data_IF_998353613035
#
_entry.id   IF_998353613035
#
_cell.length_a   1.000
_cell.length_b   1.000
_cell.length_c   1.000
_cell.angle_alpha   90.00
_cell.angle_beta   90.00
_cell.angle_gamma   90.00
#
_symmetry.space_group_name_H-M   'P 1'
#
loop_
_entity.id
_entity.type
_entity.pdbx_description
1 polymer ?
#
# COMPACT_ATOMS: atom_id res chain seq x y z
N UNK A 1 -42.04 -23.05 32.77
CA UNK A 1 -42.58 -23.25 30.87
C UNK A 1 -42.19 -22.53 30.01
N UNK A 2 -41.65 -21.45 29.83
CA UNK A 2 -41.43 -20.00 29.02
C UNK A 2 -40.12 -20.16 28.63
N UNK A 3 -38.87 -20.76 29.74
CA UNK A 3 -37.75 -20.51 29.27
C UNK A 3 -36.57 -21.45 27.92
N UNK A 4 -37.63 -22.97 28.17
CA UNK A 4 -37.01 -24.05 27.65
C UNK A 4 -37.53 -23.99 26.35
N UNK A 5 -38.28 -23.55 25.95
CA UNK A 5 -39.38 -22.75 24.50
C UNK A 5 -37.77 -22.23 23.49
N UNK A 6 -37.52 -21.29 23.94
CA UNK A 6 -36.53 -20.42 23.67
C UNK A 6 -35.07 -20.88 22.96
N UNK A 7 -34.71 -21.56 23.96
CA UNK A 7 -33.22 -21.91 23.47
C UNK A 7 -33.60 -22.78 22.31
N UNK A 8 -34.08 -23.86 22.27
CA UNK A 8 -34.60 -24.79 21.57
C UNK A 8 -34.94 -24.08 20.12
N UNK A 9 -35.29 -23.31 19.94
CA UNK A 9 -35.30 -22.19 18.55
C UNK A 9 -34.00 -21.88 18.19
N UNK A 10 -32.94 -21.13 19.57
CA UNK A 10 -32.39 -20.38 18.46
C UNK A 10 -31.31 -21.72 18.35
N UNK A 11 -31.20 -22.46 18.80
CA UNK A 11 -30.02 -23.54 18.27
C UNK A 11 -30.62 -24.50 17.29
N UNK A 12 -31.73 -24.53 17.06
CA UNK A 12 -32.52 -24.96 15.66
C UNK A 12 -32.12 -24.11 14.05
N UNK A 13 -31.92 -22.81 14.35
CA UNK A 13 -31.56 -21.96 13.62
C UNK A 13 -29.96 -22.18 13.12
N UNK A 14 -29.28 -21.82 14.17
CA UNK A 14 -27.69 -21.67 13.55
C UNK A 14 -27.16 -23.02 13.53
N UNK A 15 -28.00 -24.44 13.43
CA UNK A 15 -27.08 -25.53 13.09
C UNK A 15 -28.11 -25.75 11.40
N UNK A 16 -29.22 -25.36 11.19
CA UNK A 16 -29.83 -24.87 9.40
C UNK A 16 -28.97 -23.57 8.64
N UNK A 17 -28.01 -22.43 9.49
CA UNK A 17 -27.09 -21.64 8.99
C UNK A 17 -26.30 -22.11 8.62
N UNK A 18 -25.45 -22.87 9.87
CA UNK A 18 -24.08 -23.47 9.65
C UNK A 18 -24.01 -24.67 8.27
N UNK A 19 -25.32 -25.50 8.18
CA UNK A 19 -25.84 -26.67 6.95
C UNK A 19 -25.60 -25.85 5.53
N UNK A 20 -26.21 -25.11 5.33
CA UNK A 20 -26.73 -23.80 3.98
C UNK A 20 -24.68 -23.32 3.71
N UNK A 21 -24.44 -22.75 5.40
CA UNK A 21 -23.02 -22.50 4.36
C UNK A 21 -21.52 -23.65 3.96
N UNK A 22 -22.32 -24.73 4.35
CA UNK A 22 -21.20 -26.06 4.03
C UNK A 22 -21.54 -26.36 2.77
N UNK A 23 -22.45 -26.33 1.84
CA UNK A 23 -22.97 -26.93 0.78
C UNK A 23 -22.43 -25.88 -0.47
N UNK A 24 -21.95 -24.69 -0.27
CA UNK A 24 -22.16 -23.84 -1.13
C UNK A 24 -20.91 -23.97 -1.84
N UNK A 25 -19.70 -24.87 -1.53
CA UNK A 25 -18.26 -24.90 -2.39
C UNK A 25 -18.28 -25.90 -2.98
N UNK A 26 -18.63 -26.53 -3.91
CA UNK A 26 -18.41 -27.20 -4.87
C UNK A 26 -17.60 -26.46 -5.73
N UNK A 27 -17.75 -25.17 -6.04
CA UNK A 27 -17.22 -24.57 -7.32
C UNK A 27 -15.90 -24.30 -7.67
N UNK A 28 -15.10 -23.77 -6.51
CA UNK A 28 -13.72 -23.19 -6.70
C UNK A 28 -12.62 -24.10 -8.05
N UNK A 29 -12.83 -23.75 -8.86
CA UNK A 29 -12.03 -23.91 -10.49
C UNK A 29 -11.43 -22.73 -10.30
N UNK A 30 -9.71 -22.91 -10.28
CA UNK A 30 -8.70 -21.88 -10.51
C UNK A 30 -8.86 -21.83 -11.67
N UNK A 31 -9.35 -20.33 -12.38
CA UNK A 31 -9.54 -20.22 -13.83
C UNK A 31 -7.64 -20.09 -14.01
N UNK A 32 -7.61 -20.57 -14.74
CA UNK A 32 -5.89 -20.22 -15.35
C UNK A 32 -5.81 -19.45 -16.67
N UNK A 33 -5.27 -18.40 -16.41
CA UNK A 33 -4.36 -17.39 -17.30
C UNK A 33 -5.26 -17.30 -18.78
N UNK A 34 -5.01 -16.19 -19.13
CA UNK A 34 -4.93 -15.99 -20.67
C UNK A 34 -6.42 -14.86 -21.63
N UNK A 35 -6.32 -13.92 -22.04
CA UNK A 35 -7.03 -13.79 -23.13
C UNK A 35 -7.78 -12.32 -22.98
N UNK A 36 -6.96 -11.00 -23.59
CA UNK A 36 -7.14 -9.70 -23.78
C UNK A 36 -8.85 -10.07 -24.55
N UNK A 37 -10.22 -10.33 -24.73
CA UNK A 37 -10.38 -9.81 -25.86
C UNK A 37 -11.32 -8.57 -26.06
N UNK A 38 -11.21 -7.79 -26.49
CA UNK A 38 -11.76 -6.60 -26.88
C UNK A 38 -12.85 -6.77 -27.90
N UNK A 39 -14.25 -7.17 -27.26
CA UNK A 39 -15.03 -7.37 -27.70
C UNK A 39 -16.61 -7.55 -27.28
N UNK A 40 -16.82 -7.73 -26.23
CA UNK A 40 -18.32 -7.32 -25.42
C UNK A 40 -19.23 -6.07 -25.84
N UNK A 41 -20.29 -6.47 -26.74
CA UNK A 41 -21.11 -5.94 -26.88
C UNK A 41 -21.91 -5.35 -25.87
N UNK A 42 -22.33 -4.25 -25.70
CA UNK A 42 -23.74 -3.88 -24.36
C UNK A 42 -23.12 -3.59 -23.54
N UNK A 43 -22.44 -4.11 -22.59
CA UNK A 43 -22.10 -4.15 -21.20
C UNK A 43 -21.64 -3.11 -20.54
N UNK A 44 -23.24 -2.67 -20.13
CA UNK A 44 -23.38 -1.05 -19.07
C UNK A 44 -22.21 -1.01 -18.46
N UNK A 45 -21.00 -0.29 -18.85
CA UNK A 45 -19.77 0.19 -18.06
C UNK A 45 -20.32 0.66 -16.45
N UNK A 46 -20.62 -0.50 -15.42
CA UNK A 46 -20.66 0.47 -13.95
C UNK A 46 -19.49 1.21 -14.04
N UNK A 47 -20.01 2.53 -12.89
CA UNK A 47 -19.54 3.14 -12.99
C UNK A 47 -18.07 2.81 -11.75
N UNK A 48 -19.06 1.52 -10.44
CA UNK A 48 -18.08 1.45 -10.04
C UNK A 48 -17.65 -0.29 -10.10
N UNK A 49 -17.09 -0.93 -9.62
CA UNK A 49 -16.27 -2.44 -9.59
C UNK A 49 -17.61 -3.23 -8.72
N UNK A 50 -17.60 -4.48 -9.25
CA UNK A 50 -18.01 -5.68 -8.32
C UNK A 50 -17.22 -6.79 -8.68
N UNK A 51 -15.95 -6.65 -8.63
CA UNK A 51 -15.38 -7.60 -8.66
C UNK A 51 -14.76 -8.68 -8.00
N UNK A 52 -14.94 -7.56 -6.81
CA UNK A 52 -14.32 -8.29 -5.01
C UNK A 52 -15.50 -9.76 -4.74
N UNK A 53 -14.85 -9.98 -3.03
CA UNK A 53 -15.61 -11.52 -2.97
C UNK A 53 -16.90 -10.64 -2.23
N UNK A 54 -18.19 -11.96 -2.56
CA UNK A 54 -19.46 -11.70 -2.71
C UNK A 54 -20.47 -10.59 -3.03
N UNK A 55 -19.48 -9.96 -4.58
CA UNK A 55 -19.67 -9.14 -5.01
C UNK A 55 -20.23 -7.62 -5.11
N UNK A 56 -19.13 -7.35 -3.88
CA UNK A 56 -18.55 -6.61 -3.72
C UNK A 56 -17.71 -5.55 -4.33
N UNK A 57 -17.74 -4.04 -4.66
CA UNK A 57 -16.74 -3.54 -4.82
C UNK A 57 -15.17 -3.21 -4.39
N UNK A 58 -14.57 -2.88 -4.88
CA UNK A 58 -13.16 -2.84 -4.42
C UNK A 58 -12.57 -1.45 -4.12
N UNK A 59 -14.03 -0.61 -3.73
CA UNK A 59 -13.91 1.11 -4.26
C UNK A 59 -13.20 1.54 -5.09
N UNK A 60 -13.07 0.62 -6.28
CA UNK A 60 -12.36 1.14 -7.83
C UNK A 60 -13.63 1.86 -8.52
N UNK A 61 -13.46 2.96 -8.98
CA UNK A 61 -14.10 4.08 -9.54
C UNK A 61 -13.75 3.34 -10.96
N UNK A 62 -14.97 3.10 -11.80
CA UNK A 62 -14.57 3.44 -13.59
C UNK A 62 -14.64 4.44 -14.16
N UNK A 63 -13.82 5.31 -13.41
CA UNK A 63 -13.60 6.81 -14.05
C UNK A 63 -12.30 7.04 -14.73
N UNK A 64 -11.94 6.80 -16.15
CA UNK A 64 -10.74 7.69 -16.88
C UNK A 64 -10.66 9.21 -16.72
N UNK A 65 -10.23 9.57 -16.32
CA UNK A 65 -10.01 11.10 -16.19
C UNK A 65 -8.61 11.27 -17.92
N UNK A 66 -9.62 11.55 -18.68
CA UNK A 66 -9.16 12.27 -19.86
C UNK A 66 -8.21 13.78 -19.40
N UNK A 67 -7.14 13.86 -19.96
CA UNK A 67 -6.26 15.32 -19.71
C UNK A 67 -4.81 15.04 -19.96
N UNK A 68 -4.30 16.14 -20.59
CA UNK A 68 -2.65 15.81 -21.08
C UNK A 68 -1.63 15.68 -20.38
N UNK A 69 -0.77 14.92 -20.60
CA UNK A 69 0.28 14.42 -20.04
C UNK A 69 1.17 15.58 -19.74
N UNK A 70 2.16 16.35 -20.16
CA UNK A 70 2.56 17.79 -19.47
C UNK A 70 1.62 17.99 -17.82
N UNK A 71 0.31 18.59 -18.13
CA UNK A 71 -0.16 18.59 -16.48
C UNK A 71 -0.27 18.26 -15.71
N UNK A 72 0.00 16.49 -16.04
CA UNK A 72 -0.22 15.42 -14.96
C UNK A 72 0.90 15.38 -14.40
N UNK A 73 1.86 15.67 -14.64
CA UNK A 73 3.17 15.42 -15.01
C UNK A 73 3.55 16.39 -13.97
N UNK A 74 3.37 17.58 -13.93
CA UNK A 74 3.69 18.90 -13.33
C UNK A 74 2.71 19.17 -12.07
N UNK A 75 1.40 18.32 -11.55
CA UNK A 75 0.85 18.65 -10.74
C UNK A 75 1.25 17.38 -9.81
N UNK A 76 1.67 15.88 -10.27
CA UNK A 76 2.59 15.55 -9.12
C UNK A 76 3.86 15.61 -8.78
N UNK A 77 4.30 16.37 -10.10
CA UNK A 77 5.59 16.98 -9.47
C UNK A 77 5.64 17.99 -8.62
N UNK A 78 4.62 18.45 -8.43
CA UNK A 78 4.34 19.55 -7.30
C UNK A 78 3.93 18.71 -6.08
N UNK A 79 3.44 17.85 -6.09
CA UNK A 79 2.90 16.68 -5.13
C UNK A 79 3.80 15.36 -4.43
N UNK A 80 4.61 16.08 -4.75
CA UNK A 80 5.81 14.55 -4.93
C UNK A 80 6.20 13.25 -3.87
N UNK A 81 5.49 14.43 -2.03
CA UNK A 81 5.60 13.65 -1.06
C UNK A 81 4.31 12.67 -1.07
N UNK A 82 3.31 13.11 -1.93
CA UNK A 82 1.90 12.35 -1.89
C UNK A 82 1.69 11.52 -2.67
N UNK A 83 2.93 11.40 -3.71
CA UNK A 83 2.91 10.70 -4.85
C UNK A 83 3.82 9.63 -4.60
N UNK A 84 4.94 9.66 -3.79
CA UNK A 84 5.32 8.35 -3.41
C UNK A 84 4.76 8.18 -2.36
N UNK A 85 4.11 8.24 -1.34
CA UNK A 85 3.44 7.67 -0.35
C UNK A 85 2.44 6.86 -1.20
N UNK A 86 1.45 7.24 -1.68
CA UNK A 86 0.16 6.91 -2.48
C UNK A 86 0.82 5.99 -3.61
N UNK A 87 2.31 5.34 -4.37
CA UNK A 87 2.36 4.83 -5.66
C UNK A 87 2.45 3.42 -4.58
N UNK A 88 2.11 2.35 -5.49
CA UNK A 88 2.03 0.87 -4.81
C UNK A 88 3.45 0.66 -4.78
N UNK A 89 3.16 -0.38 -3.68
CA UNK A 89 4.02 -0.84 -2.60
C UNK A 89 5.22 -1.23 -3.06
N UNK A 90 5.51 -2.43 -3.96
CA UNK A 90 6.65 -2.51 -4.96
C UNK A 90 7.39 -1.31 -5.53
N UNK A 91 7.07 -0.18 -5.94
CA UNK A 91 6.93 1.05 -6.61
C UNK A 91 8.20 1.86 -5.41
N UNK A 92 7.39 1.88 -4.30
CA UNK A 92 7.78 2.75 -3.46
C UNK A 92 9.26 1.97 -2.50
N UNK A 93 8.93 0.57 -2.21
CA UNK A 93 10.38 -0.19 -1.97
C UNK A 93 11.23 -0.10 -3.12
N UNK A 94 11.27 0.17 -4.10
CA UNK A 94 12.06 0.18 -5.20
C UNK A 94 12.74 1.47 -4.92
N UNK A 95 11.36 2.36 -4.65
CA UNK A 95 12.27 3.99 -4.56
C UNK A 95 13.27 4.16 -3.48
N UNK A 96 13.07 3.76 -2.05
CA UNK A 96 13.67 3.86 -1.06
C UNK A 96 15.02 2.95 -1.29
N UNK A 97 15.10 1.71 -2.09
CA UNK A 97 16.38 1.13 -2.16
C UNK A 97 17.14 1.68 -3.29
N UNK A 98 16.52 2.31 -4.00
CA UNK A 98 17.48 2.96 -4.94
C UNK A 98 17.92 4.26 -4.31
N UNK A 99 17.22 4.99 -3.71
CA UNK A 99 17.62 6.45 -2.73
C UNK A 99 18.86 5.79 -2.27
N UNK A 100 18.73 4.76 -1.57
CA UNK A 100 20.41 3.83 -0.69
C UNK A 100 21.03 3.84 -1.52
N UNK A 101 20.83 2.80 -2.48
CA UNK A 101 21.94 2.43 -3.45
C UNK A 101 22.39 3.98 -4.23
N UNK A 102 22.29 5.09 -4.23
CA UNK A 102 22.25 6.64 -5.24
C UNK A 102 23.38 7.40 -4.35
N UNK A 103 22.70 6.92 -2.68
CA UNK A 103 23.86 7.69 -1.45
C UNK A 103 25.07 7.28 -1.25
N UNK A 104 24.88 5.82 -1.09
CA UNK A 104 26.07 5.09 -0.87
C UNK A 104 27.15 5.43 -2.30
N UNK A 105 26.71 5.24 -3.68
CA UNK A 105 27.55 5.17 -4.69
C UNK A 105 27.95 6.57 -4.75
N UNK A 106 27.40 7.68 -4.17
CA UNK A 106 27.85 9.18 -3.95
C UNK A 106 28.89 9.05 -3.32
N UNK A 107 28.46 8.95 -1.70
CA UNK A 107 29.65 8.55 -1.21
C UNK A 107 30.57 7.79 -1.50
N UNK A 108 30.43 6.50 -1.58
CA UNK A 108 31.90 5.55 -2.20
C UNK A 108 32.90 6.02 -3.07
N UNK A 109 31.98 7.27 -4.26
CA UNK A 109 32.92 8.16 -5.06
C UNK A 109 33.74 9.04 -4.86
N UNK A 110 33.10 9.31 -3.56
CA UNK A 110 33.89 10.77 -2.70
C UNK A 110 34.98 10.07 -2.33
N UNK A 111 34.87 8.99 -1.09
CA UNK A 111 35.83 8.26 -0.49
C UNK A 111 37.16 7.41 -2.11
N UNK A 112 36.24 6.83 -2.96
CA UNK A 112 37.33 6.70 -3.59
C UNK A 112 38.46 7.98 -4.23
N UNK A 113 37.84 8.90 -4.81
CA UNK A 113 38.33 10.38 -4.73
C UNK A 113 39.14 10.95 -3.86
N UNK A 114 39.31 11.20 -2.53
CA UNK A 114 39.55 11.15 -1.21
C UNK A 114 40.82 10.59 -1.18
N UNK A 115 40.89 9.07 -1.32
CA UNK A 115 41.80 8.10 -1.35
C UNK A 115 42.73 8.05 -2.64
N UNK A 116 42.75 8.42 -3.69
CA UNK A 116 43.46 8.56 -4.79
C UNK A 116 44.37 10.10 -4.80
N UNK A 117 43.29 11.08 -4.14
CA UNK A 117 43.52 12.35 -4.49
C UNK A 117 45.32 12.20 -2.94
N UNK A 118 44.88 11.58 -1.69
CA UNK A 118 45.51 11.68 -0.68
C UNK A 118 46.05 10.81 0.04
N UNK A 119 46.99 9.73 -0.70
CA UNK A 119 47.86 8.49 0.21
C UNK A 119 48.31 8.90 1.81
N UNK A 120 47.91 9.81 1.81
CA UNK A 120 48.74 9.62 3.54
C UNK A 120 47.17 9.61 4.30
N UNK A 121 46.29 9.14 3.87
CA UNK A 121 44.85 8.75 4.53
C UNK A 121 44.56 7.79 4.63
N UNK A 122 45.72 6.23 4.57
CA UNK A 122 45.10 4.71 4.88
C UNK A 122 44.02 4.41 4.59
N UNK A 123 43.18 5.07 3.70
CA UNK A 123 42.15 4.67 3.46
C UNK A 123 42.29 3.05 2.84
N UNK A 124 43.02 2.40 1.98
CA UNK A 124 42.66 1.20 1.64
C UNK A 124 42.21 1.08 0.69
N UNK A 125 41.54 2.17 -0.39
CA UNK A 125 40.13 1.85 -1.28
C UNK A 125 40.86 2.21 -2.68
N UNK A 126 40.93 1.36 -3.52
CA UNK A 126 41.97 1.28 -4.65
C UNK A 126 41.02 1.34 -6.11
N UNK A 127 40.02 1.27 -5.57
CA UNK A 127 38.97 0.98 -6.82
C UNK A 127 37.50 1.84 -6.13
N UNK A 128 36.63 1.83 -7.14
CA UNK A 128 35.26 2.68 -7.07
C UNK A 128 34.48 1.36 -6.15
N UNK A 129 34.65 0.24 -6.00
CA UNK A 129 33.64 -1.26 -5.57
C UNK A 129 33.91 -0.80 -4.68
N UNK A 130 35.41 -0.78 -4.10
CA UNK A 130 35.86 -0.72 -2.33
C UNK A 130 34.99 0.93 -1.86
N UNK A 131 35.44 1.48 -2.61
CA UNK A 131 34.59 2.52 -1.81
C UNK A 131 33.49 3.05 -1.61
N UNK A 132 32.60 2.63 -2.53
CA UNK A 132 31.07 2.06 -2.55
C UNK A 132 30.73 0.95 -1.37
N UNK A 133 31.64 -0.21 -1.52
CA UNK A 133 31.19 -1.48 0.31
C UNK A 133 31.27 -0.27 1.41
N UNK A 134 32.88 0.42 1.70
CA UNK A 134 32.77 1.19 2.48
C UNK A 134 32.01 2.29 3.16
N UNK A 135 31.48 2.58 1.64
CA UNK A 135 30.07 3.67 2.16
C UNK A 135 28.61 3.37 2.25
N UNK A 136 29.06 1.85 2.18
CA UNK A 136 27.49 0.93 2.27
C UNK A 136 27.84 0.24 3.78
N UNK A 137 28.89 -0.23 3.91
CA UNK A 137 29.61 -0.13 5.50
C UNK A 137 28.93 0.63 6.65
N UNK A 138 29.29 1.96 6.84
CA UNK A 138 29.30 3.28 7.26
C UNK A 138 27.53 3.28 7.09
N UNK A 139 26.76 3.30 6.19
CA UNK A 139 25.43 3.74 6.15
C UNK A 139 24.59 3.02 6.46
N UNK A 140 24.51 1.59 6.33
CA UNK A 140 24.11 0.51 7.12
C UNK A 140 24.50 -0.03 8.62
N UNK A 141 25.59 0.90 9.28
CA UNK A 141 25.83 0.68 10.50
C UNK A 141 26.72 -0.99 10.30
N UNK A 142 27.19 -1.84 9.45
CA UNK A 142 27.73 -3.12 9.91
C UNK A 142 29.31 -2.76 10.62
N UNK A 143 29.89 -1.81 9.76
CA UNK A 143 31.40 -1.48 10.04
C UNK A 143 32.53 -2.82 10.21
N UNK A 144 32.28 -3.38 9.19
CA UNK A 144 33.47 -4.52 9.36
C UNK A 144 34.99 -3.94 9.56
N UNK A 145 35.44 -2.47 9.35
CA UNK A 145 36.35 -1.89 10.00
C UNK A 145 37.33 -1.70 9.10
N UNK A 146 38.11 -1.05 8.81
CA UNK A 146 39.13 -0.58 8.24
C UNK A 146 40.60 -0.74 9.12
N UNK A 147 41.55 -1.09 8.20
CA UNK A 147 43.23 -1.02 8.37
C UNK A 147 43.05 0.22 9.80
N UNK A 148 43.09 1.30 9.05
CA UNK A 148 43.12 2.66 10.03
C UNK A 148 41.85 2.92 10.56
N UNK A 149 41.89 3.29 11.48
CA UNK A 149 39.87 3.68 11.99
C UNK A 149 40.16 5.61 12.21
N UNK A 150 41.18 5.98 12.45
CA UNK A 150 41.88 7.70 12.30
C UNK A 150 41.72 8.36 11.17
N UNK A 151 42.24 7.21 10.17
CA UNK A 151 42.29 7.74 8.21
C UNK A 151 43.67 8.76 8.33
N UNK A 152 44.56 8.49 9.04
CA UNK A 152 45.51 9.19 8.84
C UNK A 152 45.70 10.47 9.71
N UNK A 153 44.53 10.55 10.33
CA UNK A 153 44.13 12.04 11.17
C UNK A 153 43.83 13.17 10.16
N UNK A 154 42.88 12.45 9.40
CA UNK A 154 42.76 13.43 7.86
C UNK A 154 41.21 14.00 8.10
N UNK A 155 41.26 15.55 8.78
CA UNK A 155 40.22 16.07 8.88
C UNK A 155 39.20 15.73 7.73
N UNK A 156 39.23 15.82 6.34
CA UNK A 156 38.14 15.75 5.15
C UNK A 156 37.50 14.43 5.23
N UNK A 157 38.26 13.62 5.78
CA UNK A 157 37.65 12.34 5.62
C UNK A 157 36.68 12.20 7.01
N UNK A 158 37.21 12.47 8.05
CA UNK A 158 35.75 12.85 8.94
C UNK A 158 34.71 13.53 9.39
N UNK A 159 34.65 14.47 8.24
CA UNK A 159 33.64 15.52 7.86
C UNK A 159 33.22 14.91 6.77
N UNK A 160 33.29 13.72 5.89
CA UNK A 160 32.61 13.07 4.92
C UNK A 160 32.00 12.50 5.72
N UNK A 161 32.52 11.55 6.67
CA UNK A 161 31.88 10.64 7.20
C UNK A 161 30.97 11.01 8.25
N UNK A 162 31.33 12.14 8.90
CA UNK A 162 30.33 12.70 9.54
C UNK A 162 28.46 13.51 9.02
N UNK A 163 29.15 13.82 7.84
CA UNK A 163 27.83 13.79 6.98
C UNK A 163 27.34 12.86 6.33
N UNK A 164 27.90 11.70 6.02
CA UNK A 164 27.31 10.88 5.43
C UNK A 164 26.11 9.99 6.60
N UNK A 165 26.68 9.96 7.95
CA UNK A 165 25.69 9.30 8.99
C UNK A 165 24.75 10.06 9.11
N UNK A 166 25.03 11.61 9.09
CA UNK A 166 23.85 12.02 9.75
C UNK A 166 22.50 12.31 8.11
N UNK A 167 23.09 12.28 6.70
CA UNK A 167 22.36 11.99 5.46
C UNK A 167 21.50 10.45 5.63
N UNK A 168 22.58 9.55 6.21
CA UNK A 168 21.64 8.02 6.39
C UNK A 168 20.49 8.14 7.26
N UNK A 169 21.00 8.55 8.95
CA UNK A 169 19.63 9.03 9.94
C UNK A 169 18.17 9.64 9.36
N UNK A 170 18.85 10.63 8.53
CA UNK A 170 17.56 11.33 7.96
C UNK A 170 16.86 10.67 7.07
N UNK A 171 17.33 9.72 6.17
CA UNK A 171 17.03 8.72 5.33
C UNK A 171 16.22 7.23 5.93
N UNK A 172 16.73 7.07 6.97
CA UNK A 172 16.32 5.92 7.79
C UNK A 172 14.99 6.46 8.27
N UNK A 173 15.18 7.52 9.14
CA UNK A 173 13.72 8.77 9.79
C UNK A 173 12.49 8.69 8.53
N UNK A 174 12.76 8.93 6.98
CA UNK A 174 11.95 9.04 5.97
C UNK A 174 11.63 7.53 5.70
N UNK A 175 12.49 6.76 6.07
CA UNK A 175 11.97 5.72 5.41
C UNK A 175 11.15 4.89 6.30
N UNK A 176 11.26 4.67 7.60
CA UNK A 176 10.10 4.15 8.43
C UNK A 176 9.33 4.92 8.86
N UNK A 177 8.89 6.54 8.83
CA UNK A 177 7.70 7.42 8.40
C UNK A 177 6.99 7.00 7.38
N UNK A 178 7.34 6.49 6.30
CA UNK A 178 6.65 5.97 4.81
C UNK A 178 6.19 4.86 4.90
N UNK A 179 7.09 3.83 5.43
CA UNK A 179 6.71 2.17 5.90
C UNK A 179 5.55 2.50 7.07
N UNK A 180 5.62 2.95 8.15
CA UNK A 180 4.93 3.54 9.13
C UNK A 180 3.33 3.96 8.38
N UNK A 181 3.74 4.89 8.05
CA UNK A 181 2.11 5.73 7.21
C UNK A 181 1.43 3.99 5.86
N UNK A 182 2.28 3.81 5.42
CA UNK A 182 2.00 2.64 4.57
C UNK A 182 1.00 1.51 5.18
N UNK A 183 1.78 0.79 6.64
CA UNK A 183 1.15 -0.07 7.14
C UNK A 183 -0.26 0.27 8.43
N UNK A 184 0.02 2.01 8.50
CA UNK A 184 -1.46 2.33 9.20
C UNK A 184 -2.54 2.75 8.18
N UNK A 185 -2.76 2.57 7.11
CA UNK A 185 -3.46 2.48 6.25
C UNK A 185 -4.48 1.45 5.97
N UNK A 186 -5.55 1.88 7.05
CA UNK A 186 -6.73 0.95 7.26
C UNK A 186 -7.27 0.08 5.73
N UNK A 187 -6.77 -0.27 5.20
CA UNK A 187 -7.82 0.10 3.39
C UNK A 187 -8.00 -1.97 3.35
N UNK A 188 -7.51 -2.71 4.51
CA UNK A 188 -7.50 -4.18 4.86
C UNK A 188 -9.21 -4.34 5.25
N UNK A 189 -10.17 -2.92 6.04
CA UNK A 189 -11.18 -3.06 6.54
C UNK A 189 -12.23 -2.84 5.97
N UNK A 190 -12.44 -2.21 4.77
CA UNK A 190 -13.08 -2.01 4.02
C UNK A 190 -13.37 -3.46 3.40
N UNK A 191 -12.20 -4.23 3.35
CA UNK A 191 -13.12 -5.97 3.18
C UNK A 191 -13.76 -6.81 3.93
N UNK A 192 -13.92 -6.37 5.08
CA UNK A 192 -14.95 -6.96 6.80
C UNK A 192 -16.21 -5.92 6.32
N UNK A 193 -16.96 -4.97 5.88
CA UNK A 193 -17.72 -4.43 5.79
C UNK A 193 -18.39 -5.11 4.19
N UNK A 194 -19.63 -5.67 4.30
CA UNK A 194 -20.04 -6.54 3.28
C UNK A 194 -21.78 -5.42 2.86
N UNK A 195 -22.17 -5.29 1.62
CA UNK A 195 -23.30 -4.88 1.62
C UNK A 195 -24.14 -6.03 0.91
N UNK A 196 -25.65 -5.72 1.22
CA UNK A 196 -26.43 -6.60 1.10
C UNK A 196 -26.57 -6.70 -0.91
N UNK A 197 -26.44 -7.89 -1.36
CA UNK A 197 -26.51 -7.68 -3.09
C UNK A 197 -27.49 -7.16 -3.93
N UNK A 198 -28.58 -7.08 -3.31
CA UNK A 198 -29.92 -6.60 -3.68
C UNK A 198 -30.38 -5.51 -2.93
N UNK A 199 -31.04 -4.26 -3.01
CA UNK A 199 -31.32 -3.40 -1.89
C UNK A 199 -33.18 -3.45 -2.67
N UNK A 200 -34.20 -3.49 -2.04
CA UNK A 200 -35.48 -3.49 -1.52
C UNK A 200 -36.30 -1.90 -1.30
N UNK A 201 -37.56 -1.62 -2.04
CA UNK A 201 -38.26 -0.96 -1.62
C UNK A 201 -39.40 -1.27 -1.57
N UNK A 202 -39.57 -0.81 0.24
CA UNK A 202 -41.44 -1.05 0.56
C UNK A 202 -41.82 -0.20 0.77
N UNK A 203 -43.18 -0.56 1.23
CA UNK A 203 -43.73 0.75 2.41
C UNK A 203 -43.62 0.24 3.43
N UNK A 204 -43.60 1.02 4.82
CA UNK A 204 -43.04 0.73 5.71
C UNK A 204 -43.56 2.17 6.40
N UNK A 205 -44.85 1.58 7.11
CA UNK A 205 -45.76 2.89 7.85
C UNK A 205 -46.61 3.88 6.90
N UNK A 206 -46.77 3.59 5.51
CA UNK A 206 -47.77 4.06 4.56
C UNK A 206 -46.57 4.67 3.69
N UNK A 207 -45.04 4.97 3.92
CA UNK A 207 -43.87 5.73 3.00
C UNK A 207 -43.52 4.63 2.27
N UNK A 208 -42.76 4.91 0.74
CA UNK A 208 -41.98 4.22 -0.05
C UNK A 208 -40.63 4.97 1.03
N UNK A 209 -40.02 3.41 1.21
CA UNK A 209 -38.76 3.03 1.55
C UNK A 209 -37.55 1.95 1.00
N UNK A 210 -36.51 3.02 0.36
CA UNK A 210 -35.41 2.38 -0.03
C UNK A 210 -34.39 1.87 1.30
N UNK A 211 -34.47 0.04 0.74
CA UNK A 211 -33.27 -0.53 2.14
C UNK A 211 -32.70 -1.16 1.30
N UNK A 212 -31.31 -1.45 1.94
CA UNK A 212 -30.24 -2.12 1.81
C UNK A 212 -29.93 -2.27 3.22
N UNK A 213 -29.19 -3.77 3.55
CA UNK A 213 -28.51 -4.11 5.00
C UNK A 213 -26.55 -3.87 4.39
N UNK A 214 -26.22 -3.90 5.70
CA UNK A 214 -24.59 -3.30 5.96
C UNK A 214 -24.47 -4.37 7.04
N UNK A 215 -23.07 -5.03 6.77
CA UNK A 215 -22.59 -5.96 8.18
C UNK A 215 -21.47 -5.79 8.03
N UNK A 216 -20.77 -5.77 9.38
CA UNK A 216 -19.13 -5.96 9.75
C UNK A 216 -18.83 -7.41 10.28
N UNK A 217 -17.96 -8.15 9.31
CA UNK A 217 -17.98 -9.58 9.46
C UNK A 217 -16.74 -9.61 10.41
N UNK A 218 -16.21 -8.76 10.92
CA UNK A 218 -14.87 -8.65 12.09
C UNK A 218 -15.85 -8.45 13.64
N UNK A 219 -15.52 -9.39 14.48
CA UNK A 219 -15.87 -9.12 16.34
C UNK A 219 -15.40 -7.83 16.84
N UNK A 220 -15.07 -6.82 16.80
CA UNK A 220 -15.06 -5.42 16.59
C UNK A 220 -15.43 -4.79 16.07
N UNK A 221 -15.99 -3.68 16.50
CA UNK A 221 -16.97 -3.11 16.80
C UNK A 221 -16.55 -1.98 15.77
N UNK A 222 -17.19 -1.12 14.96
CA UNK A 222 -17.18 0.19 14.03
C UNK A 222 -17.44 1.41 14.97
N UNK A 223 -16.58 2.11 15.71
CA UNK A 223 -16.70 3.43 16.18
C UNK A 223 -17.25 4.38 15.27
N UNK A 224 -18.62 5.43 15.50
CA UNK A 224 -18.32 6.55 14.45
C UNK A 224 -18.89 6.06 13.07
N UNK A 225 -19.71 4.55 13.00
CA UNK A 225 -20.04 4.42 11.95
C UNK A 225 -21.39 5.52 10.98
N UNK A 226 -20.88 5.62 10.30
CA UNK A 226 -21.57 6.35 8.99
C UNK A 226 -21.85 5.97 7.63
N UNK A 227 -23.36 6.10 7.32
CA UNK A 227 -23.64 5.53 5.70
C UNK A 227 -23.80 6.91 4.84
N UNK A 228 -23.25 7.14 3.83
CA UNK A 228 -23.96 7.90 3.15
C UNK A 228 -24.02 7.16 1.31
N UNK A 229 -25.21 7.69 0.83
CA UNK A 229 -25.93 6.77 -0.38
C UNK A 229 -26.27 8.09 -1.14
N UNK A 230 -25.64 8.08 -2.70
CA UNK A 230 -25.80 8.59 -4.15
C UNK A 230 -26.43 8.03 -4.49
N UNK A 231 -27.67 9.13 -5.40
CA UNK A 231 -28.22 8.76 -6.31
C UNK A 231 -27.89 9.25 -7.59
N UNK A 232 -27.12 8.33 -8.60
CA UNK A 232 -26.58 8.78 -9.77
C UNK A 232 -27.43 8.48 -10.86
N UNK A 233 -28.24 9.48 -11.54
CA UNK A 233 -28.93 8.99 -12.85
C UNK A 233 -28.13 9.95 -14.34
N UNK A 234 -28.26 8.91 -15.19
CA UNK A 234 -27.64 9.39 -16.05
C UNK A 234 -28.94 9.73 -17.14
N UNK A 235 -28.68 11.01 -17.18
CA UNK A 235 -29.80 12.04 -18.13
C UNK A 235 -29.58 12.14 -19.43
N UNK A 236 -30.01 11.14 -20.03
CA UNK A 236 -29.32 11.30 -21.77
C UNK A 236 -30.48 12.57 -22.52
N UNK A 237 -30.05 13.56 -22.46
CA UNK A 237 -30.36 14.49 -23.60
C UNK A 237 -30.45 14.27 -24.69
#
# INVERSE_FOLDING_TARGET
>A
DGERHSEALFHGSERHSLASAKEILPHLQVDSGQGADIRSKGKHVRMLDRMGPFGQSLGKWNLVRTGDLPIRARVYGADWFHTLVNSGTKKLLGCLLLAYVVIALFFGGVYWAISVSDPSTNLDIQNLVEGYMFSLETLTTIGYGTHDIFFGGNMYVVVVFTVQVLVGLVLDCVTFGVIFSRISRANTRAFSIIFSDKAVVTRVNGKLTFQFQVCELRKHQLVEAHVRAYAIRHDLH
#
